data_IF_329609330443
#
_entry.id   IF_329609330443
#
_cell.length_a   1.000
_cell.length_b   1.000
_cell.length_c   1.000
_cell.angle_alpha   90.00
_cell.angle_beta   90.00
_cell.angle_gamma   90.00
#
_symmetry.space_group_name_H-M   'P 1'
#
loop_
_entity.id
_entity.type
_entity.pdbx_description
1 polymer ?
#
# COMPACT_ATOMS: atom_id res chain seq x y z
N UNK A 1 13.33 10.28 -45.55
CA UNK A 1 13.58 11.33 -44.69
C UNK A 1 12.46 11.59 -43.81
N UNK A 2 11.40 11.37 -44.30
CA UNK A 2 10.16 11.60 -43.32
C UNK A 2 10.10 9.92 -43.06
N UNK A 3 10.27 8.85 -43.21
CA UNK A 3 10.27 7.92 -42.77
C UNK A 3 10.82 7.62 -41.15
N UNK A 4 11.97 8.45 -41.01
CA UNK A 4 12.65 8.95 -39.97
C UNK A 4 11.70 9.07 -38.65
N UNK A 5 11.45 9.85 -39.22
CA UNK A 5 10.48 10.63 -37.57
C UNK A 5 9.21 9.58 -37.34
N UNK A 6 8.73 8.51 -38.16
CA UNK A 6 7.74 7.73 -37.79
C UNK A 6 8.40 6.43 -37.29
N UNK A 7 9.29 6.22 -37.41
CA UNK A 7 10.25 5.40 -36.79
C UNK A 7 10.83 6.09 -35.16
N UNK A 8 10.75 6.89 -35.26
CA UNK A 8 11.37 8.04 -33.18
C UNK A 8 9.88 7.53 -32.95
N UNK A 9 8.88 8.13 -33.68
CA UNK A 9 7.42 7.54 -32.59
C UNK A 9 6.96 6.54 -32.19
N UNK A 10 7.31 5.39 -33.02
CA UNK A 10 7.56 4.27 -32.32
C UNK A 10 7.98 3.81 -31.39
N UNK A 11 9.42 4.08 -31.36
CA UNK A 11 10.19 3.40 -29.79
C UNK A 11 9.47 4.59 -29.12
N UNK A 12 9.10 6.07 -29.16
CA UNK A 12 8.67 6.48 -27.55
C UNK A 12 7.23 6.03 -26.68
N UNK A 13 6.40 5.23 -27.71
CA UNK A 13 5.39 4.75 -27.67
C UNK A 13 5.75 3.39 -26.31
N UNK A 14 6.64 2.44 -27.17
CA UNK A 14 7.41 1.19 -26.32
C UNK A 14 7.11 1.29 -24.24
N UNK A 15 7.73 2.56 -24.30
CA UNK A 15 8.01 2.63 -23.04
C UNK A 15 6.94 2.81 -21.65
N UNK A 16 6.31 3.47 -22.42
CA UNK A 16 4.77 3.31 -21.61
C UNK A 16 4.55 2.30 -21.21
N UNK A 17 4.57 1.54 -22.16
CA UNK A 17 3.28 -0.03 -22.08
C UNK A 17 4.06 -0.78 -20.57
N UNK A 18 5.42 -0.35 -20.69
CA UNK A 18 6.03 -0.81 -19.60
C UNK A 18 6.25 -0.46 -18.03
N UNK A 19 5.40 0.25 -17.98
CA UNK A 19 4.86 1.08 -16.16
C UNK A 19 4.45 -0.17 -15.86
N UNK A 20 5.21 -0.12 -14.64
CA UNK A 20 4.76 -1.25 -13.77
C UNK A 20 3.18 -0.59 -13.39
N UNK A 21 2.84 -1.57 -12.34
CA UNK A 21 1.46 -1.42 -11.41
C UNK A 21 1.32 -2.01 -10.50
N UNK A 22 2.55 -2.90 -9.98
CA UNK A 22 2.42 -3.39 -8.63
C UNK A 22 2.62 -2.22 -7.72
N UNK A 23 2.73 -1.34 -7.76
CA UNK A 23 3.04 -0.34 -6.52
C UNK A 23 1.94 0.24 -5.63
N UNK A 24 1.97 -0.10 -4.13
CA UNK A 24 1.01 -0.24 -3.31
C UNK A 24 1.00 1.44 -4.01
N UNK A 25 -0.36 1.99 -2.69
CA UNK A 25 -1.18 2.85 -3.01
C UNK A 25 -0.84 3.78 -1.81
N UNK A 26 -0.45 4.67 -1.10
CA UNK A 26 -0.35 4.92 0.07
C UNK A 26 -1.41 5.96 0.62
N UNK A 27 -1.97 6.83 -0.89
CA UNK A 27 -2.60 7.57 -0.60
C UNK A 27 -4.05 6.85 -0.31
N UNK A 28 -4.16 5.81 -1.21
CA UNK A 28 -5.76 4.96 -1.09
C UNK A 28 -5.39 4.10 0.44
N UNK A 29 -4.11 3.51 0.73
CA UNK A 29 -4.37 2.98 2.12
C UNK A 29 -4.89 4.09 3.49
N UNK A 30 -4.27 5.04 3.26
CA UNK A 30 -4.60 6.37 4.32
C UNK A 30 -6.18 6.57 4.07
N UNK A 31 -6.75 6.63 3.01
CA UNK A 31 -8.16 7.05 2.77
C UNK A 31 -8.69 5.86 3.55
N UNK A 32 -8.31 4.88 3.27
CA UNK A 32 -9.03 3.12 3.47
C UNK A 32 -8.70 3.38 5.25
N UNK A 33 -8.22 3.79 5.68
CA UNK A 33 -7.18 3.32 7.08
C UNK A 33 -8.35 4.41 7.76
N UNK A 34 -8.35 5.87 7.29
CA UNK A 34 -9.20 6.69 8.58
C UNK A 34 -10.83 6.56 8.01
N UNK A 35 -11.11 5.85 7.21
CA UNK A 35 -12.78 5.60 6.84
C UNK A 35 -13.23 4.51 7.83
N UNK A 36 -12.16 3.40 8.06
CA UNK A 36 -12.60 2.38 8.66
C UNK A 36 -11.91 1.56 10.18
N UNK A 37 -10.86 2.07 9.98
CA UNK A 37 -9.72 1.77 11.43
C UNK A 37 -10.18 2.50 12.48
N UNK A 38 -10.06 4.06 12.09
CA UNK A 38 -10.39 4.63 13.55
C UNK A 38 -11.46 4.99 14.12
N UNK A 39 -12.87 4.00 13.64
CA UNK A 39 -13.90 3.99 14.22
C UNK A 39 -13.45 3.33 15.52
N UNK A 40 -12.84 1.99 16.03
CA UNK A 40 -12.77 1.55 17.45
C UNK A 40 -11.04 2.07 17.89
N UNK A 41 -10.34 3.02 17.67
CA UNK A 41 -9.40 3.16 17.61
C UNK A 41 -8.63 4.08 17.66
N UNK A 42 -7.69 5.27 18.20
CA UNK A 42 -6.89 6.16 17.58
C UNK A 42 -5.83 5.49 16.89
N UNK A 43 -4.47 6.54 16.77
CA UNK A 43 -3.33 5.94 16.09
C UNK A 43 -2.43 5.72 17.44
N UNK A 44 -2.78 5.77 18.39
CA UNK A 44 -1.79 5.56 19.65
C UNK A 44 -1.41 4.15 19.90
N UNK A 45 -1.86 3.31 19.27
CA UNK A 45 -1.94 1.69 19.33
C UNK A 45 -0.50 1.42 18.20
N UNK A 46 -0.56 2.49 17.09
CA UNK A 46 0.42 1.91 16.18
C UNK A 46 2.01 2.76 17.08
N UNK A 47 2.04 3.71 17.98
CA UNK A 47 3.34 4.57 18.26
C UNK A 47 3.92 3.90 19.51
N UNK A 48 2.89 3.55 20.36
CA UNK A 48 3.51 3.46 21.72
C UNK A 48 4.40 2.39 22.03
N UNK A 49 5.32 2.05 23.07
CA UNK A 49 6.17 1.18 23.06
C UNK A 49 5.96 0.38 23.22
N UNK A 50 5.23 -0.51 23.86
CA UNK A 50 4.69 -1.41 23.90
C UNK A 50 3.54 -2.23 22.69
N UNK A 51 4.07 -1.89 22.23
CA UNK A 51 2.92 -2.55 20.44
C UNK A 51 3.22 -3.83 20.63
N UNK A 52 2.52 -4.86 20.15
CA UNK A 52 2.56 -5.96 20.00
C UNK A 52 3.02 -6.22 18.54
N UNK A 53 2.60 -5.66 17.45
CA UNK A 53 3.29 -6.19 16.29
C UNK A 53 4.78 -5.37 16.02
N UNK A 54 5.31 -6.36 15.76
CA UNK A 54 7.08 -6.13 15.84
C UNK A 54 7.76 -6.35 14.26
N UNK A 55 7.17 -6.37 13.37
CA UNK A 55 7.88 -6.64 12.13
C UNK A 55 6.46 -6.35 10.94
N UNK A 56 7.18 -6.41 9.79
CA UNK A 56 6.25 -6.31 8.34
C UNK A 56 4.87 -7.28 8.28
N UNK A 57 5.95 -8.15 8.37
CA UNK A 57 4.38 -9.58 8.25
C UNK A 57 3.57 -9.63 9.01
N UNK A 58 4.18 -9.31 10.96
CA UNK A 58 2.97 -9.28 12.01
C UNK A 58 1.82 -8.07 11.20
N UNK A 59 2.15 -7.19 10.70
CA UNK A 59 1.41 -5.66 10.32
C UNK A 59 0.77 -6.24 9.43
N UNK A 60 0.94 -6.87 8.26
CA UNK A 60 0.06 -7.50 7.34
C UNK A 60 -0.97 -8.14 7.55
N UNK A 61 -0.67 -9.76 8.55
CA UNK A 61 -1.60 -10.19 9.31
C UNK A 61 -2.84 -9.53 9.97
N UNK A 62 -2.28 -8.75 10.88
CA UNK A 62 -3.32 -7.98 11.92
C UNK A 62 -4.06 -6.76 11.13
N UNK A 63 -3.21 -6.74 10.01
CA UNK A 63 -4.44 -5.78 8.86
C UNK A 63 -5.80 -6.47 8.15
N UNK A 64 -4.75 -7.83 7.93
CA UNK A 64 -6.14 -9.02 7.36
C UNK A 64 -6.83 -9.35 8.42
N UNK A 65 -6.64 -9.65 9.56
CA UNK A 65 -7.61 -9.58 10.62
C UNK A 65 -8.56 -8.58 10.66
N UNK A 66 -7.92 -7.83 11.00
CA UNK A 66 -8.95 -6.46 11.16
C UNK A 66 -9.85 -6.33 10.05
N UNK A 67 -9.65 -6.38 8.92
CA UNK A 67 -10.77 -6.75 8.14
C UNK A 67 -11.93 -7.26 7.67
N UNK A 68 -11.41 -8.55 8.03
CA UNK A 68 -11.95 -9.76 8.55
C UNK A 68 -13.13 -9.19 9.62
N UNK A 69 -12.26 -8.70 10.85
CA UNK A 69 -13.51 -8.13 11.77
C UNK A 69 -14.34 -6.79 11.28
N UNK A 70 -13.65 -6.34 11.02
CA UNK A 70 -14.42 -4.90 10.82
C UNK A 70 -15.51 -5.34 9.29
N UNK A 71 -15.65 -6.36 8.86
CA UNK A 71 -16.29 -6.90 7.83
C UNK A 71 -16.59 -6.18 6.71
N UNK A 72 -15.22 -5.73 6.40
CA UNK A 72 -15.23 -4.73 5.00
C UNK A 72 -14.55 -5.74 4.32
N UNK A 73 -15.03 -5.63 2.71
CA UNK A 73 -14.62 -6.57 1.24
C UNK A 73 -13.66 -6.27 0.80
N UNK A 74 -12.28 -5.63 2.11
CA UNK A 74 -11.00 -5.76 0.85
C UNK A 74 -10.60 -6.46 0.64
N UNK A 75 -10.15 -6.27 -0.91
CA UNK A 75 -8.87 -7.45 -1.67
C UNK A 75 -7.41 -7.38 -1.36
N UNK A 76 -6.99 -8.21 -1.33
CA UNK A 76 -5.48 -8.39 -1.18
C UNK A 76 -4.86 -6.74 -1.61
N UNK A 77 -5.30 -5.90 -2.83
CA UNK A 77 -4.37 -4.94 -2.91
C UNK A 77 -4.79 -4.01 -2.05
N UNK A 78 -6.04 -4.05 -1.74
CA UNK A 78 -6.21 -3.01 -0.56
C UNK A 78 -5.82 -3.09 1.28
N UNK A 79 -5.53 -4.23 1.68
CA UNK A 79 -4.92 -4.94 2.16
C UNK A 79 -3.77 -4.29 2.26
N UNK A 80 -2.67 -4.81 1.38
CA UNK A 80 -1.23 -4.28 0.99
C UNK A 80 -1.22 -2.97 1.04
N UNK A 81 -1.90 -2.06 0.47
CA UNK A 81 -2.20 -0.62 0.33
C UNK A 81 -1.89 0.41 2.15
N UNK A 82 -3.06 -0.16 3.10
CA UNK A 82 -3.53 0.07 4.15
C UNK A 82 -2.07 -0.68 5.21
N UNK A 83 -1.26 -1.81 5.17
CA UNK A 83 -0.44 -2.12 5.49
C UNK A 83 0.80 -1.16 5.42
N UNK A 84 0.96 -0.52 4.08
CA UNK A 84 2.03 0.18 3.37
C UNK A 84 1.86 1.33 4.31
N UNK A 85 0.54 1.88 3.75
CA UNK A 85 0.09 3.48 4.33
C UNK A 85 1.21 3.31 5.90
N UNK A 86 0.46 2.21 7.00
CA UNK A 86 0.70 2.03 8.01
C UNK A 86 2.21 2.31 8.86
N UNK A 87 2.77 1.36 7.77
CA UNK A 87 4.18 1.00 8.11
C UNK A 87 4.90 2.38 7.72
N UNK A 88 4.40 2.91 6.81
CA UNK A 88 5.64 4.36 5.95
C UNK A 88 5.48 5.15 7.37
N UNK A 89 3.58 5.49 7.65
CA UNK A 89 3.74 6.40 8.80
C UNK A 89 3.74 5.80 10.06
N UNK A 90 4.06 5.10 10.47
CA UNK A 90 4.24 4.04 11.96
C UNK A 90 5.34 3.63 12.12
N UNK A 91 5.14 2.57 11.63
CA UNK A 91 6.00 1.36 11.88
C UNK A 91 7.21 1.71 11.35
N UNK A 92 7.56 1.84 10.36
CA UNK A 92 8.90 1.97 9.80
C UNK A 92 9.83 0.59 9.56
N UNK A 93 9.24 -0.47 10.08
CA UNK A 93 9.66 -1.84 9.57
C UNK A 93 10.28 -2.01 7.97
N UNK A 94 11.69 -2.52 8.40
CA UNK A 94 12.19 -3.12 6.81
C UNK A 94 11.38 -3.96 6.09
N UNK A 95 10.43 -3.41 4.68
CA UNK A 95 10.11 -4.62 4.09
C UNK A 95 11.14 -5.25 2.86
N UNK A 96 12.43 -5.45 2.67
CA UNK A 96 13.29 -5.54 2.41
C UNK A 96 13.13 -7.38 2.23
N UNK A 97 13.43 -7.86 1.75
CA UNK A 97 13.93 -8.90 2.75
C UNK A 97 13.40 -10.04 2.02
#
# INVERSE_FOLDING_TARGET
MKKICELVICVIIIPFLLTPVLAVDLENGKSLHDENCLRCHDESKYTREDRMIKNFQQLHERIKQCELMAELTWFDEEIDDVTAYLNNQFYRFDTEK
#
